data_IF_148129309159
#
_entry.id   IF_148129309159
#
_cell.length_a   1.000
_cell.length_b   1.000
_cell.length_c   1.000
_cell.angle_alpha   90.00
_cell.angle_beta   90.00
_cell.angle_gamma   90.00
#
_symmetry.space_group_name_H-M   'P 1'
#
loop_
_entity.id
_entity.type
_entity.pdbx_description
1 polymer ?
#
# COMPACT_ATOMS: atom_id res chain seq x y z
N UNK A 1 -0.57 -8.32 -13.85
CA UNK A 1 -1.36 -7.17 -13.94
C UNK A 1 -1.34 -6.63 -12.73
N UNK A 2 -1.40 -4.88 -13.13
CA UNK A 2 -1.29 -4.36 -11.44
C UNK A 2 -2.39 -3.51 -11.79
N UNK A 3 -3.03 -2.89 -10.39
CA UNK A 3 -3.99 -2.65 -9.91
C UNK A 3 -3.70 -0.82 -9.60
N UNK A 4 -4.26 -0.26 -10.26
CA UNK A 4 -4.07 1.85 -10.33
C UNK A 4 -5.49 1.88 -9.68
N UNK A 5 -5.49 2.34 -7.96
CA UNK A 5 -6.27 3.24 -7.51
C UNK A 5 -6.09 4.55 -7.45
N UNK A 6 -6.51 5.40 -7.53
CA UNK A 6 -6.67 7.08 -8.03
C UNK A 6 -7.39 7.36 -6.84
N UNK A 7 -7.32 7.89 -5.55
CA UNK A 7 -8.27 8.83 -4.95
C UNK A 7 -8.21 10.22 -5.23
N UNK A 8 -9.48 10.55 -4.54
CA UNK A 8 -9.87 12.17 -5.25
C UNK A 8 -9.15 12.87 -3.67
N UNK A 9 -8.29 12.37 -2.83
CA UNK A 9 -8.11 13.16 -1.94
C UNK A 9 -9.48 13.68 -0.74
N UNK A 10 -9.72 13.10 -0.46
CA UNK A 10 -11.23 13.85 0.45
C UNK A 10 -10.67 14.24 1.45
N UNK A 11 -9.73 13.30 1.91
CA UNK A 11 -9.46 13.44 3.39
C UNK A 11 -8.23 14.18 3.58
N UNK A 12 -6.92 14.43 2.78
CA UNK A 12 -5.77 14.85 2.32
C UNK A 12 -5.82 16.32 1.71
N UNK A 13 -6.11 17.51 2.44
CA UNK A 13 -6.23 18.76 1.89
C UNK A 13 -4.80 19.18 1.34
N UNK A 14 -3.88 18.51 1.02
CA UNK A 14 -2.62 18.03 0.40
C UNK A 14 -2.55 17.64 -0.49
N UNK A 15 -2.36 18.49 -1.49
CA UNK A 15 -2.01 18.02 -3.14
C UNK A 15 -2.01 16.62 -3.52
N UNK A 16 -2.68 16.65 -4.31
CA UNK A 16 -2.94 15.16 -4.92
C UNK A 16 -1.61 15.19 -6.55
N UNK A 17 -0.80 13.72 -6.42
CA UNK A 17 0.13 13.95 -7.14
C UNK A 17 -0.39 13.82 -8.31
N UNK A 18 0.28 14.04 -9.38
CA UNK A 18 -0.30 13.89 -10.92
C UNK A 18 0.36 12.79 -11.04
N UNK A 19 -0.33 11.78 -12.05
CA UNK A 19 0.25 10.66 -12.36
C UNK A 19 0.03 10.53 -13.95
N UNK A 20 1.09 11.02 -15.03
CA UNK A 20 0.47 10.91 -16.40
C UNK A 20 0.26 9.28 -16.75
N UNK A 21 0.14 9.24 -17.32
CA UNK A 21 -1.08 8.01 -17.94
C UNK A 21 0.82 7.00 -18.49
N UNK A 22 1.35 7.85 -19.42
CA UNK A 22 2.70 7.03 -19.39
C UNK A 22 3.71 6.54 -18.95
N UNK A 23 2.68 7.02 -17.23
CA UNK A 23 4.08 6.48 -16.44
C UNK A 23 4.43 4.97 -15.96
N UNK A 24 3.42 4.48 -16.73
CA UNK A 24 3.34 3.17 -16.08
C UNK A 24 3.35 2.32 -17.83
N UNK A 25 3.84 2.43 -18.62
CA UNK A 25 3.72 2.76 -19.75
C UNK A 25 4.79 0.54 -20.19
N UNK A 26 4.02 -0.03 -20.35
CA UNK A 26 4.51 -1.62 -20.59
C UNK A 26 3.84 -2.41 -19.77
N UNK A 27 3.12 -1.75 -18.82
CA UNK A 27 2.23 -2.67 -17.56
C UNK A 27 0.70 -2.79 -17.85
N UNK A 28 0.45 -4.03 -17.51
CA UNK A 28 -1.16 -4.46 -17.98
C UNK A 28 -1.57 -3.93 -16.74
N UNK A 29 -2.65 -2.65 -16.91
CA UNK A 29 -3.38 -2.26 -15.76
C UNK A 29 -4.15 -2.24 -15.60
N UNK A 30 -5.29 -2.54 -14.66
CA UNK A 30 -6.65 -2.69 -14.24
C UNK A 30 -6.70 -1.16 -13.42
N UNK A 31 -7.35 -0.05 -13.60
CA UNK A 31 -7.64 1.22 -12.91
C UNK A 31 -9.16 1.32 -12.62
N UNK A 32 -9.01 1.44 -11.61
CA UNK A 32 -10.19 2.10 -10.83
C UNK A 32 -10.12 3.36 -10.12
N UNK A 33 -11.08 4.23 -9.95
CA UNK A 33 -11.21 5.08 -8.92
C UNK A 33 -12.06 4.83 -7.55
N UNK A 34 -11.49 5.33 -6.52
CA UNK A 34 -12.32 4.56 -5.28
C UNK A 34 -13.86 4.83 -5.26
N UNK A 35 -14.12 6.18 -5.66
CA UNK A 35 -15.62 6.05 -5.93
C UNK A 35 -16.63 5.56 -6.98
N UNK A 36 -15.89 4.88 -7.81
CA UNK A 36 -16.41 3.70 -9.00
C UNK A 36 -16.30 2.53 -8.64
N UNK A 37 -15.76 2.36 -7.27
CA UNK A 37 -15.75 0.65 -6.53
C UNK A 37 -17.23 0.36 -6.79
N UNK A 38 -17.60 -0.67 -7.53
CA UNK A 38 -19.10 -1.10 -7.79
C UNK A 38 -19.15 -2.73 -6.88
N UNK A 39 -18.13 -3.23 -6.91
CA UNK A 39 -17.50 -4.56 -6.10
C UNK A 39 -18.05 -4.36 -4.59
N UNK A 40 -18.16 -5.43 -4.45
CA UNK A 40 -18.21 -6.06 -2.57
C UNK A 40 -17.49 -5.61 -2.22
N UNK A 41 -16.88 -4.83 -1.26
CA UNK A 41 -16.70 -4.30 -0.14
C UNK A 41 -15.50 -5.20 0.80
N UNK A 42 -16.11 -6.66 1.10
CA UNK A 42 -16.07 -7.76 1.50
C UNK A 42 -14.71 -8.46 0.75
N UNK A 43 -14.93 -8.52 -0.17
CA UNK A 43 -13.89 -8.75 -0.90
C UNK A 43 -12.70 -7.89 -2.03
N UNK A 44 -12.93 -6.57 -1.40
CA UNK A 44 -11.43 -5.67 -1.52
C UNK A 44 -9.85 -6.71 -1.38
N UNK A 45 -10.42 -7.12 -0.21
CA UNK A 45 -8.71 -7.62 0.03
C UNK A 45 -8.54 -8.90 -0.45
N UNK A 46 -9.25 -10.03 -1.53
CA UNK A 46 -9.21 -10.79 -2.06
C UNK A 46 -8.46 -10.31 -3.53
N UNK A 47 -9.24 -9.54 -3.62
CA UNK A 47 -9.00 -8.55 -5.11
C UNK A 47 -7.97 -7.96 -5.07
N UNK A 48 -7.37 -7.07 -4.14
CA UNK A 48 -5.78 -6.82 -3.84
C UNK A 48 -4.87 -8.03 -4.06
N UNK A 49 -5.01 -8.99 -2.97
CA UNK A 49 -4.27 -10.52 -3.02
C UNK A 49 -4.01 -11.03 -4.75
N UNK A 50 -5.16 -10.67 -5.25
CA UNK A 50 -4.67 -11.73 -7.01
C UNK A 50 -3.97 -10.69 -7.86
N UNK A 51 -3.60 -9.40 -7.65
CA UNK A 51 -2.97 -8.57 -8.57
C UNK A 51 -1.18 -8.95 -8.26
N UNK A 52 -0.27 -8.90 -8.79
CA UNK A 52 1.30 -8.81 -8.80
C UNK A 52 1.44 -8.01 -8.41
N UNK A 53 0.69 -6.61 -8.09
CA UNK A 53 1.29 -5.20 -7.61
C UNK A 53 0.09 -4.48 -7.66
N UNK A 54 0.12 -3.70 -6.35
CA UNK A 54 -0.93 -2.35 -6.11
C UNK A 54 -0.20 -1.23 -6.38
N UNK A 55 -1.10 0.05 -7.68
CA UNK A 55 -0.19 1.49 -6.98
C UNK A 55 -1.49 2.16 -6.83
N UNK A 56 -1.71 3.13 -5.67
CA UNK A 56 -2.74 3.61 -4.90
C UNK A 56 -1.93 4.86 -4.42
N UNK A 57 -2.65 5.90 -4.48
CA UNK A 57 -2.97 7.22 -3.70
C UNK A 57 -3.51 6.99 -2.33
N UNK A 58 -4.03 6.20 -2.05
CA UNK A 58 -5.07 5.68 -0.39
C UNK A 58 -4.20 4.96 0.31
N UNK A 59 -3.59 5.75 1.33
CA UNK A 59 -2.76 5.24 2.78
C UNK A 59 -3.08 3.76 3.34
N UNK A 60 -4.81 4.28 3.33
CA UNK A 60 -5.33 2.81 3.61
C UNK A 60 -5.29 1.49 2.94
N UNK A 61 -5.57 1.76 1.45
CA UNK A 61 -5.16 0.52 0.71
C UNK A 61 -4.01 0.17 0.50
N UNK A 62 -3.01 1.60 0.59
CA UNK A 62 -1.50 0.93 0.66
C UNK A 62 -1.02 -0.53 1.56
N UNK A 63 -1.54 0.17 2.50
CA UNK A 63 -1.55 -1.07 3.75
C UNK A 63 -2.07 -1.83 4.05
N UNK A 64 -2.62 -2.16 3.83
CA UNK A 64 -4.06 -3.28 3.64
C UNK A 64 -3.38 -4.18 2.66
N UNK A 65 -3.44 -3.65 1.16
CA UNK A 65 -2.52 -4.50 0.30
C UNK A 65 -1.21 -4.99 0.79
N UNK A 66 -0.22 -4.09 1.36
CA UNK A 66 1.01 -4.71 2.07
C UNK A 66 1.17 -5.54 2.95
N UNK A 67 -0.06 -5.26 3.62
CA UNK A 67 -0.08 -6.39 5.48
C UNK A 67 -0.51 -7.79 4.30
N UNK A 68 -1.22 -7.69 3.27
CA UNK A 68 -1.43 -8.93 2.39
C UNK A 68 -0.52 -9.77 1.61
N UNK A 69 0.67 -9.19 1.62
CA UNK A 69 1.95 -9.21 1.07
C UNK A 69 2.33 -9.14 -0.17
N UNK A 70 1.45 -8.10 -0.97
CA UNK A 70 0.96 -7.49 -2.60
C UNK A 70 2.11 -6.46 -2.20
N UNK A 71 2.93 -6.68 -3.84
CA UNK A 71 3.69 -5.50 -3.35
C UNK A 71 3.05 -3.91 -3.72
N UNK A 72 3.39 -3.03 -3.07
CA UNK A 72 2.45 -2.22 -3.02
C UNK A 72 3.01 -0.76 -3.17
N UNK A 73 3.02 0.02 -3.95
CA UNK A 73 3.38 1.20 -4.58
C UNK A 73 2.20 2.69 -3.94
N UNK A 74 2.69 3.40 -2.86
CA UNK A 74 1.91 4.20 -2.38
C UNK A 74 2.93 5.76 -2.93
N UNK A 75 1.67 5.93 -3.42
CA UNK A 75 2.10 7.60 -4.31
C UNK A 75 1.11 9.12 -3.31
N UNK A 76 1.66 9.38 -2.77
CA UNK A 76 1.07 9.69 -1.26
C UNK A 76 2.24 10.99 -1.03
N UNK A 77 2.00 12.35 -0.59
CA UNK A 77 2.63 12.82 0.18
C UNK A 77 2.23 13.12 1.75
N UNK A 78 1.58 12.18 2.02
CA UNK A 78 0.58 11.61 3.48
C UNK A 78 1.94 10.67 4.33
N UNK A 79 2.47 11.57 5.41
CA UNK A 79 2.91 10.91 6.33
C UNK A 79 2.56 10.13 7.61
N UNK A 80 2.63 8.65 7.40
CA UNK A 80 2.12 8.41 9.06
C UNK A 80 3.24 6.85 9.37
N UNK A 81 3.25 7.46 10.90
CA UNK A 81 4.49 6.60 11.26
C UNK A 81 4.63 5.13 11.03
N UNK A 82 2.93 4.43 11.33
CA UNK A 82 3.03 2.73 10.62
C UNK A 82 3.07 2.46 9.20
N UNK A 83 3.40 3.68 8.49
CA UNK A 83 3.84 3.11 7.61
C UNK A 83 5.01 3.01 7.08
N UNK A 84 6.23 4.00 7.60
CA UNK A 84 7.49 3.15 8.07
C UNK A 84 7.60 1.99 8.96
N UNK A 85 7.13 1.75 9.90
CA UNK A 85 6.99 0.79 10.45
C UNK A 85 6.53 -0.70 9.34
N UNK A 86 5.53 -0.70 8.54
CA UNK A 86 5.56 -1.64 7.49
C UNK A 86 6.84 -1.92 6.82
N UNK A 87 7.69 -0.69 6.58
CA UNK A 87 8.79 -0.91 5.51
C UNK A 87 9.80 -1.36 6.33
N UNK A 88 10.04 -0.90 7.53
CA UNK A 88 10.97 -1.30 8.50
C UNK A 88 10.64 -3.04 8.91
N UNK A 89 9.75 -3.11 9.10
CA UNK A 89 8.84 -5.06 9.15
C UNK A 89 9.49 -5.75 7.92
N UNK A 90 9.52 -5.09 6.85
CA UNK A 90 9.70 -5.99 5.86
C UNK A 90 8.64 -6.23 4.94
N UNK A 91 7.40 -5.57 4.85
CA UNK A 91 6.17 -5.60 4.27
C UNK A 91 6.30 -4.78 2.06
N UNK A 92 6.16 -4.66 1.91
CA UNK A 92 6.55 -5.13 0.37
C UNK A 92 5.91 -3.54 -0.23
N UNK A 93 6.13 -2.60 0.81
CA UNK A 93 5.33 -1.24 0.88
C UNK A 93 6.55 0.00 0.18
N UNK A 94 6.26 0.20 -0.85
CA UNK A 94 6.76 1.53 -1.68
C UNK A 94 6.27 2.72 -1.50
N UNK A 95 7.07 3.38 -1.06
CA UNK A 95 6.63 5.06 -0.57
C UNK A 95 6.81 6.19 -1.56
N UNK A 96 6.27 6.55 -2.29
CA UNK A 96 6.61 8.03 -3.28
C UNK A 96 5.66 9.15 -2.98
N UNK A 97 6.57 10.52 -2.69
CA UNK A 97 5.73 11.67 -2.16
C UNK A 97 6.10 13.12 -2.90
N UNK A 98 6.48 12.26 -4.36
CA UNK A 98 6.90 13.67 -5.24
C UNK A 98 6.22 13.41 -6.46
N UNK A 99 6.63 14.37 -7.18
CA UNK A 99 6.54 14.39 -8.62
C UNK A 99 6.66 12.95 -9.37
N UNK A 100 6.47 12.40 -10.47
CA UNK A 100 6.16 10.82 -10.87
C UNK A 100 7.16 11.21 -12.02
N UNK A 101 8.27 12.02 -11.87
CA UNK A 101 9.52 12.26 -12.97
C UNK A 101 10.73 11.95 -12.53
N UNK A 102 11.12 12.20 -14.04
CA UNK A 102 12.91 12.36 -13.70
C UNK A 102 13.20 11.25 -13.20
N UNK A 103 14.82 10.68 -12.92
CA UNK A 103 15.12 9.72 -12.52
C UNK A 103 15.05 8.95 -11.09
N UNK A 104 14.93 9.62 -10.59
CA UNK A 104 14.53 9.04 -8.73
C UNK A 104 13.37 8.55 -8.98
N UNK A 105 11.99 9.28 -9.57
CA UNK A 105 11.07 8.45 -9.78
C UNK A 105 11.36 7.20 -10.63
N UNK A 106 11.96 6.53 -11.56
CA UNK A 106 11.67 5.74 -12.41
C UNK A 106 12.95 4.45 -11.42
N UNK A 107 13.67 4.84 -10.29
CA UNK A 107 14.36 4.24 -9.74
C UNK A 107 13.14 3.59 -8.39
N UNK A 108 12.57 4.82 -8.17
CA UNK A 108 11.45 4.00 -7.50
C UNK A 108 10.53 3.02 -7.86
N UNK A 109 10.13 3.18 -9.28
CA UNK A 109 9.40 1.95 -9.75
C UNK A 109 9.96 0.91 -10.13
N UNK A 110 11.28 1.00 -11.01
CA UNK A 110 12.06 -0.36 -10.52
C UNK A 110 11.96 -0.86 -9.35
N UNK A 111 12.42 -0.39 -8.11
CA UNK A 111 12.11 -1.09 -6.82
C UNK A 111 10.94 -1.66 -7.00
N UNK A 112 9.61 -0.80 -7.09
CA UNK A 112 8.22 -1.87 -6.99
C UNK A 112 8.35 -3.19 -7.56
N UNK A 113 8.77 -2.56 -9.28
CA UNK A 113 8.73 -4.23 -10.42
C UNK A 113 9.34 -4.76 -9.80
N UNK A 114 10.48 -4.82 -8.84
CA UNK A 114 11.19 -5.40 -8.81
C UNK A 114 11.02 -6.50 -7.62
N UNK A 115 10.17 -5.79 -6.58
CA UNK A 115 9.54 -6.45 -5.58
C UNK A 115 8.16 -7.48 -5.81
N UNK A 116 7.51 -6.97 -7.15
CA UNK A 116 6.57 -7.97 -7.66
C UNK A 116 6.91 -8.67 -8.02
N UNK A 117 8.14 -9.65 -8.60
CA UNK A 117 9.06 -10.64 -9.30
C UNK A 117 9.54 -11.57 -7.68
N UNK A 118 9.55 -10.83 -6.46
CA UNK A 118 10.05 -11.34 -5.77
C UNK A 118 9.25 -12.12 -4.51
N UNK A 119 7.87 -12.09 -4.66
CA UNK A 119 6.92 -12.46 -4.09
C UNK A 119 7.15 -13.79 -3.72
N UNK A 120 7.61 -14.52 -4.01
CA UNK A 120 8.15 -16.13 -3.19
C UNK A 120 8.33 -15.87 -1.83
N UNK A 121 6.89 -15.93 -1.26
CA UNK A 121 6.79 -16.02 0.11
C UNK A 121 7.75 -14.64 1.25
N UNK A 122 7.89 -13.48 1.19
CA UNK A 122 7.97 -12.49 1.97
C UNK A 122 7.55 -13.18 3.29
N UNK A 123 8.03 -14.01 3.98
CA UNK A 123 8.28 -14.07 5.77
C UNK A 123 8.50 -13.13 6.54
N UNK A 124 7.03 -12.34 6.63
CA UNK A 124 7.03 -11.00 7.50
C UNK A 124 6.47 -11.65 9.08
N UNK A 125 6.95 -11.63 10.25
CA UNK A 125 6.54 -12.11 11.27
C UNK A 125 5.23 -10.90 11.52
N UNK A 126 3.76 -11.58 11.68
CA UNK A 126 3.05 -11.15 12.16
C UNK A 126 2.83 -9.74 12.94
N UNK A 127 2.06 -8.73 12.47
CA UNK A 127 2.12 -7.70 13.73
C UNK A 127 1.06 -8.54 14.91
N UNK A 128 1.12 -8.41 15.56
CA UNK A 128 1.16 -8.29 17.17
C UNK A 128 -0.74 -8.22 17.07
N UNK A 129 -0.97 -9.27 17.43
CA UNK A 129 -3.12 -9.07 17.40
C UNK A 129 -3.28 -8.31 18.65
N UNK A 130 -3.51 -6.80 18.61
CA UNK A 130 -3.99 -5.71 19.22
C UNK A 130 -5.03 -6.42 20.30
N UNK A 131 -5.92 -7.49 20.46
CA UNK A 131 -6.75 -7.88 21.16
C UNK A 131 -5.91 -8.48 22.16
N UNK A 132 -4.96 -9.58 21.66
CA UNK A 132 -3.90 -10.12 22.85
C UNK A 132 -3.26 -9.36 23.65
N UNK A 133 -2.42 -8.12 23.10
CA UNK A 133 -2.02 -7.09 23.54
C UNK A 133 -2.97 -6.10 24.58
N UNK A 134 -3.53 -5.89 24.30
CA UNK A 134 -5.02 -5.08 25.07
C UNK A 134 -5.06 -6.15 26.13
N UNK A 135 -5.16 -7.32 26.25
CA UNK A 135 -5.82 -8.42 27.04
C UNK A 135 -4.20 -8.57 28.04
N UNK A 136 -2.85 -8.47 27.92
CA UNK A 136 -1.87 -8.68 28.29
C UNK A 136 -1.87 -7.25 29.27
N UNK A 137 -2.47 -5.99 28.81
CA UNK A 137 -1.78 -4.98 29.52
C UNK A 137 -2.99 -4.84 30.53
N UNK A 138 -4.18 -5.08 30.03
CA UNK A 138 -5.19 -5.04 31.41
C UNK A 138 -4.81 -5.85 32.51
N UNK A 139 -4.31 -7.25 32.03
CA UNK A 139 -3.87 -8.11 33.33
C UNK A 139 -3.10 -7.89 34.21
N UNK A 140 -1.92 -6.81 33.78
CA UNK A 140 -1.05 -6.56 34.22
C UNK A 140 -1.25 -5.02 35.21
N UNK A 141 -2.24 -4.69 34.88
CA UNK A 141 -3.05 -3.47 35.48
C UNK A 141 -3.63 -3.70 36.76
N UNK A 142 -4.10 -5.28 37.03
CA UNK A 142 -4.92 -5.68 38.07
C UNK A 142 -4.34 -6.66 39.21
N UNK A 143 -2.93 -6.66 38.88
CA UNK A 143 -2.21 -7.17 39.93
C UNK A 143 -1.74 -6.12 40.81
N UNK A 144 -1.87 -5.16 40.67
CA UNK A 144 -1.77 -3.88 41.92
C UNK A 144 -2.96 -3.77 42.46
#
# INVERSE_FOLDING_TARGET
MVRLLKGDGIHDEDEVIDIPESTFDGLEITSANEDQYDGDAWLLDRQLAKHDGVITQSVTLASEAALLGTPTLLISKAQRGFLNRLQDDGYPLFCWNKSCDGDAWKNKLAQFLAGMHLTDAIETEPWPNARNQLAEFLSMQLID
#
